data_IF_791533109114
#
_entry.id   IF_791533109114
#
_cell.length_a   1.000
_cell.length_b   1.000
_cell.length_c   1.000
_cell.angle_alpha   90.00
_cell.angle_beta   90.00
_cell.angle_gamma   90.00
#
_symmetry.space_group_name_H-M   'P 1'
#
loop_
_entity.id
_entity.type
_entity.pdbx_description
1 polymer ?
#
# COMPACT_ATOMS: atom_id res chain seq x y z
N UNK A 1 27.52 66.00 29.17
CA UNK A 1 26.93 64.69 29.22
C UNK A 1 25.32 64.48 29.56
N UNK A 2 24.65 63.37 27.89
CA UNK A 2 23.63 63.25 27.85
C UNK A 2 22.57 62.37 29.04
N UNK A 3 21.79 62.93 29.36
CA UNK A 3 20.81 62.54 30.44
C UNK A 3 20.29 61.54 29.88
N UNK A 4 20.43 59.60 30.77
CA UNK A 4 19.88 58.72 30.34
C UNK A 4 18.16 58.87 30.72
N UNK A 5 17.25 58.90 29.85
CA UNK A 5 15.57 59.49 30.09
C UNK A 5 15.14 57.85 30.66
N UNK A 6 14.68 57.76 32.04
CA UNK A 6 14.21 56.66 32.20
C UNK A 6 13.08 55.94 31.46
N UNK A 7 12.33 56.61 31.29
CA UNK A 7 10.90 56.47 30.58
C UNK A 7 11.63 55.96 29.20
N UNK A 8 12.14 56.51 28.35
CA UNK A 8 12.35 55.84 27.20
C UNK A 8 13.22 54.78 27.09
N UNK A 9 14.04 54.42 27.94
CA UNK A 9 14.22 52.84 28.38
C UNK A 9 12.98 52.01 28.60
N UNK A 10 12.33 52.08 29.25
CA UNK A 10 11.43 51.45 29.92
C UNK A 10 10.50 51.71 28.86
N UNK A 11 10.20 52.02 27.79
CA UNK A 11 9.14 51.71 26.57
C UNK A 11 9.97 50.94 26.02
N UNK A 12 11.25 51.22 25.64
CA UNK A 12 11.94 50.35 24.89
C UNK A 12 11.98 49.15 24.92
N UNK A 13 12.23 48.88 26.33
CA UNK A 13 11.61 47.32 27.07
C UNK A 13 10.51 46.60 26.68
N UNK A 14 9.33 47.14 26.75
CA UNK A 14 8.36 46.95 26.75
C UNK A 14 8.09 46.37 25.26
N UNK A 15 8.42 47.29 24.68
CA UNK A 15 8.05 47.10 22.61
C UNK A 15 9.00 45.84 22.63
N UNK A 16 10.45 45.82 22.94
CA UNK A 16 11.26 44.33 22.63
C UNK A 16 10.27 43.47 23.13
N UNK A 17 10.05 43.32 24.63
CA UNK A 17 9.28 42.31 24.81
C UNK A 17 7.73 41.37 24.31
N UNK A 18 7.55 42.38 23.74
CA UNK A 18 6.13 42.39 22.55
C UNK A 18 6.57 41.85 21.44
N UNK A 19 8.10 42.23 20.81
CA UNK A 19 8.25 41.54 19.51
C UNK A 19 8.76 40.23 20.23
N UNK A 20 9.06 39.85 21.22
CA UNK A 20 9.68 38.39 21.52
C UNK A 20 8.69 37.97 21.27
N UNK A 21 7.95 38.09 22.52
CA UNK A 21 6.63 37.20 22.42
C UNK A 21 5.66 37.15 21.65
N UNK A 22 5.38 37.92 20.20
CA UNK A 22 4.85 37.72 19.47
C UNK A 22 5.64 36.74 18.22
N UNK A 23 6.92 37.03 18.39
CA UNK A 23 8.18 36.03 17.49
C UNK A 23 7.63 34.32 18.56
N UNK A 24 7.82 34.15 19.60
CA UNK A 24 7.56 32.94 20.03
C UNK A 24 6.34 32.59 20.15
N UNK A 25 5.30 33.27 19.90
CA UNK A 25 3.75 32.56 19.58
C UNK A 25 3.97 32.16 18.30
N UNK A 26 4.17 32.98 17.73
CA UNK A 26 4.27 32.20 16.07
C UNK A 26 5.52 30.95 15.95
N UNK A 27 6.57 30.83 16.55
CA UNK A 27 7.32 29.56 16.52
C UNK A 27 6.45 28.34 17.30
N UNK A 28 5.29 28.81 18.27
CA UNK A 28 5.13 27.70 19.12
C UNK A 28 3.79 27.22 17.95
N UNK A 29 3.14 28.24 17.11
CA UNK A 29 1.76 27.91 16.80
C UNK A 29 2.71 26.95 15.59
N UNK A 30 3.59 27.44 14.84
CA UNK A 30 4.99 26.73 13.67
C UNK A 30 4.73 25.47 14.17
N UNK A 31 5.45 25.53 15.28
CA UNK A 31 5.92 23.56 15.44
C UNK A 31 4.65 22.80 16.18
N UNK A 32 3.32 23.54 16.64
CA UNK A 32 2.43 22.77 16.85
C UNK A 32 1.94 22.10 15.34
N UNK A 33 1.59 22.63 14.42
CA UNK A 33 1.16 22.65 13.26
C UNK A 33 2.09 21.30 12.64
N UNK A 34 3.53 21.51 12.78
CA UNK A 34 4.05 20.56 12.56
C UNK A 34 4.05 19.04 13.24
N UNK A 35 3.98 19.44 14.37
CA UNK A 35 3.48 17.79 15.27
C UNK A 35 1.91 17.16 14.54
N UNK A 36 1.13 18.59 14.51
CA UNK A 36 0.27 17.52 13.78
C UNK A 36 0.03 17.31 12.59
N UNK A 37 0.57 17.93 11.79
CA UNK A 37 0.91 17.12 10.09
C UNK A 37 1.80 16.12 10.02
N UNK A 38 2.96 16.00 11.06
CA UNK A 38 3.63 14.72 11.19
C UNK A 38 2.46 13.39 11.84
N UNK A 39 1.91 13.47 13.23
CA UNK A 39 0.91 12.86 13.50
C UNK A 39 -0.16 12.28 12.77
N UNK A 40 -0.61 13.31 12.43
CA UNK A 40 -1.37 13.06 10.59
C UNK A 40 -1.18 12.19 9.81
N UNK A 41 0.05 12.55 8.79
CA UNK A 41 0.68 11.47 8.28
C UNK A 41 1.10 10.45 8.30
N UNK A 42 1.55 10.15 10.05
CA UNK A 42 1.99 8.74 10.28
C UNK A 42 0.55 7.60 10.40
N UNK A 43 -0.38 8.32 11.00
CA UNK A 43 -1.72 7.76 11.03
C UNK A 43 -1.57 7.43 9.63
N UNK A 44 -2.23 7.94 8.67
CA UNK A 44 -2.08 7.25 7.30
C UNK A 44 -1.44 6.50 7.11
N UNK A 45 -0.41 6.30 6.97
CA UNK A 45 1.21 5.32 6.92
C UNK A 45 0.13 4.06 7.71
N UNK A 46 0.38 4.02 9.11
CA UNK A 46 -0.11 3.41 9.55
C UNK A 46 -1.51 2.68 8.73
N UNK A 47 -2.76 3.34 8.63
CA UNK A 47 -3.96 2.41 8.01
C UNK A 47 -4.00 2.43 6.56
N UNK A 48 -3.02 2.56 6.23
CA UNK A 48 -2.34 1.63 4.86
C UNK A 48 -1.74 1.02 5.02
N UNK A 49 -0.90 0.72 5.84
CA UNK A 49 -0.55 -0.55 5.97
C UNK A 49 -1.07 -1.49 6.99
N UNK A 50 -1.85 -1.10 7.64
CA UNK A 50 -3.03 -2.03 7.86
C UNK A 50 -3.83 -2.67 6.92
N UNK A 51 -4.05 -2.01 5.76
CA UNK A 51 -5.04 -2.74 5.02
C UNK A 51 -4.24 -3.65 3.73
N UNK A 52 -3.18 -3.42 3.57
CA UNK A 52 -1.71 -4.17 2.78
C UNK A 52 -1.52 -5.08 3.38
N UNK A 53 -1.66 -4.95 4.60
CA UNK A 53 -1.17 -5.95 6.12
C UNK A 53 -0.98 -7.17 6.06
N UNK A 54 -0.57 -8.46 5.06
CA UNK A 54 -0.94 -9.78 5.50
C UNK A 54 -1.24 -10.05 6.46
N UNK A 55 -1.63 -9.44 7.94
CA UNK A 55 -2.12 -9.71 9.22
C UNK A 55 -3.38 -9.61 8.75
N UNK A 56 -4.30 -8.87 8.63
CA UNK A 56 -5.58 -8.51 8.21
C UNK A 56 -6.29 -9.29 7.02
N UNK A 57 -5.16 -10.21 6.18
CA UNK A 57 -5.64 -10.87 5.74
C UNK A 57 -5.96 -12.60 6.13
N UNK A 58 -4.84 -12.99 7.31
CA UNK A 58 -4.53 -13.89 8.34
C UNK A 58 -5.82 -13.56 9.45
N UNK A 59 -6.24 -12.65 9.68
CA UNK A 59 -7.23 -12.31 10.69
C UNK A 59 -8.86 -13.01 10.28
N UNK A 60 -8.59 -12.51 8.64
CA UNK A 60 -10.18 -13.15 8.01
C UNK A 60 -10.33 -14.43 7.66
N UNK A 61 -9.41 -15.48 8.33
CA UNK A 61 -9.28 -16.92 7.98
C UNK A 61 -8.50 -17.69 7.20
N UNK A 62 -7.43 -16.57 6.46
CA UNK A 62 -6.55 -17.16 5.33
C UNK A 62 -5.67 -17.34 6.38
N UNK A 63 -4.57 -17.88 5.00
CA UNK A 63 -3.20 -18.46 5.93
C UNK A 63 -2.21 -18.33 4.43
N UNK A 64 -0.99 -17.79 4.75
CA UNK A 64 0.69 -18.11 4.20
C UNK A 64 1.04 -19.74 4.22
N UNK A 65 1.12 -20.20 3.14
CA UNK A 65 2.03 -21.02 2.71
C UNK A 65 2.97 -20.53 2.13
N UNK A 66 4.32 -21.33 2.87
CA UNK A 66 5.64 -20.98 3.26
C UNK A 66 6.86 -22.18 2.66
N UNK A 67 7.47 -22.24 1.96
CA UNK A 67 8.89 -23.33 1.44
C UNK A 67 9.43 -23.02 2.63
N UNK A 68 10.31 -24.18 2.71
CA UNK A 68 11.57 -24.42 4.06
C UNK A 68 12.61 -23.26 3.66
N UNK A 69 12.72 -22.48 2.14
CA UNK A 69 13.28 -20.89 2.38
C UNK A 69 12.31 -19.69 2.45
N UNK A 70 11.71 -19.95 3.09
CA UNK A 70 10.31 -18.84 3.73
C UNK A 70 9.97 -18.04 2.40
N UNK A 71 10.37 -18.67 1.14
CA UNK A 71 9.30 -18.18 0.03
C UNK A 71 7.81 -18.49 -0.26
N UNK A 72 7.26 -17.70 -0.52
CA UNK A 72 5.79 -17.64 -0.79
C UNK A 72 5.28 -18.88 -1.57
N UNK A 73 4.03 -19.65 -1.47
CA UNK A 73 3.77 -20.94 -2.47
C UNK A 73 2.78 -20.03 -2.87
N UNK A 74 2.55 -19.27 -3.72
CA UNK A 74 1.26 -19.18 -4.56
C UNK A 74 0.25 -20.12 -5.12
N UNK A 75 0.66 -21.19 -5.18
CA UNK A 75 0.09 -22.21 -6.14
C UNK A 75 0.19 -23.69 -5.87
N UNK A 76 -0.73 -24.34 -5.71
CA UNK A 76 -0.24 -26.00 -5.12
C UNK A 76 0.27 -26.73 -6.11
N UNK A 77 0.70 -26.02 -7.14
CA UNK A 77 1.30 -26.58 -8.19
C UNK A 77 2.95 -26.47 -7.91
N UNK A 78 3.32 -25.48 -7.27
CA UNK A 78 4.66 -25.15 -7.39
C UNK A 78 5.25 -25.78 -5.95
N UNK A 79 4.71 -26.54 -4.99
CA UNK A 79 5.45 -27.48 -4.13
C UNK A 79 5.53 -29.03 -4.87
N UNK A 80 6.31 -29.34 -4.44
CA UNK A 80 7.31 -30.72 -4.54
C UNK A 80 6.79 -31.81 -3.48
N UNK A 81 5.70 -33.02 -4.09
CA UNK A 81 5.56 -34.00 -3.08
C UNK A 81 6.34 -34.36 -2.27
N UNK A 82 5.93 -34.69 -0.85
CA UNK A 82 6.73 -34.47 0.20
C UNK A 82 7.80 -33.86 0.82
N UNK A 83 7.74 -32.32 -0.16
CA UNK A 83 8.27 -31.04 0.50
C UNK A 83 7.86 -30.81 1.92
N UNK A 84 8.73 -30.11 3.05
CA UNK A 84 8.12 -29.28 4.07
C UNK A 84 7.61 -27.64 3.55
N UNK A 85 7.24 -27.28 4.64
CA UNK A 85 6.84 -26.06 4.48
C UNK A 85 6.43 -25.39 5.95
N UNK A 86 5.71 -23.99 6.13
CA UNK A 86 5.44 -23.35 6.93
C UNK A 86 4.40 -22.95 6.30
N UNK A 87 2.65 -22.93 7.46
CA UNK A 87 2.02 -22.13 7.37
C UNK A 87 1.91 -21.60 8.71
N UNK A 88 1.58 -20.06 8.03
CA UNK A 88 1.41 -18.40 8.73
C UNK A 88 0.12 -18.53 9.13
N UNK A 89 -0.67 -18.87 9.99
CA UNK A 89 -1.98 -18.12 10.89
C UNK A 89 -1.83 -16.80 11.44
N UNK A 90 -3.03 -15.85 11.98
CA UNK A 90 -2.72 -14.90 12.42
C UNK A 90 -2.41 -15.17 13.90
N UNK A 91 -2.29 -16.19 14.70
CA UNK A 91 -2.00 -16.42 16.32
C UNK A 91 -0.23 -16.72 16.03
N UNK A 92 -0.02 -17.73 15.04
CA UNK A 92 0.94 -17.95 14.71
C UNK A 92 1.45 -19.59 13.65
N UNK A 93 2.79 -19.61 13.19
CA UNK A 93 3.49 -20.52 12.53
C UNK A 93 3.18 -21.99 12.91
N UNK A 94 2.86 -23.02 11.96
CA UNK A 94 2.96 -24.27 12.04
C UNK A 94 3.87 -24.91 10.68
N UNK A 95 4.53 -26.07 11.27
CA UNK A 95 5.37 -26.56 10.30
C UNK A 95 3.96 -27.72 9.42
N UNK A 96 4.67 -27.85 8.24
CA UNK A 96 3.42 -29.14 7.60
C UNK A 96 4.66 -29.41 6.79
N UNK A 97 3.80 -30.81 6.11
CA UNK A 97 4.32 -31.73 5.46
C UNK A 97 3.56 -32.00 4.08
N UNK A 98 3.79 -31.48 2.70
CA UNK A 98 2.92 -31.52 1.72
C UNK A 98 3.11 -32.95 1.03
N UNK A 99 2.13 -33.94 1.40
CA UNK A 99 1.59 -34.80 0.94
C UNK A 99 1.60 -35.06 -0.42
N UNK A 100 1.99 -36.33 -0.73
CA UNK A 100 1.72 -36.08 -2.25
C UNK A 100 0.47 -36.70 -2.85
N UNK A 101 0.50 -36.04 -4.10
CA UNK A 101 -0.95 -36.49 -4.93
C UNK A 101 -0.83 -34.91 -5.66
N UNK A 102 -0.24 -34.70 -6.76
CA UNK A 102 -0.42 -33.26 -7.15
C UNK A 102 -1.60 -33.52 -8.22
N UNK A 103 -2.47 -33.28 -7.77
CA UNK A 103 -3.56 -32.40 -8.20
C UNK A 103 -3.15 -31.35 -9.50
N UNK A 104 -3.37 -31.83 -10.42
CA UNK A 104 -3.08 -31.35 -11.92
C UNK A 104 -3.77 -29.86 -11.90
N UNK A 105 -3.03 -28.72 -12.03
CA UNK A 105 -3.65 -27.53 -11.90
C UNK A 105 -4.99 -27.71 -13.09
N UNK A 106 -5.96 -27.03 -12.10
CA UNK A 106 -7.21 -27.33 -12.96
C UNK A 106 -7.10 -25.68 -13.91
N UNK A 107 -6.91 -25.82 -14.84
CA UNK A 107 -7.42 -25.23 -15.74
C UNK A 107 -8.44 -24.53 -15.71
N UNK A 108 -8.48 -22.93 -15.48
CA UNK A 108 -9.71 -22.15 -15.18
C UNK A 108 -10.37 -22.80 -16.18
N UNK A 109 -11.87 -22.85 -15.75
CA UNK A 109 -12.91 -22.88 -16.82
C UNK A 109 -13.34 -22.47 -17.87
N UNK A 110 -12.88 -22.79 -19.12
CA UNK A 110 -13.33 -22.28 -20.43
C UNK A 110 -14.66 -22.01 -20.09
N UNK A 111 -15.18 -20.58 -20.34
CA UNK A 111 -15.90 -20.11 -20.43
C UNK A 111 -16.96 -20.93 -21.29
N UNK A 112 -18.44 -21.06 -21.31
CA UNK A 112 -19.30 -22.81 -21.75
C UNK A 112 -19.30 -21.57 -23.25
N UNK A 113 -18.42 -22.72 -24.26
CA UNK A 113 -18.93 -22.09 -25.64
C UNK A 113 -20.10 -22.63 -25.83
N UNK A 114 -21.10 -21.13 -25.92
CA UNK A 114 -22.27 -21.68 -26.86
C UNK A 114 -22.20 -22.48 -28.15
N UNK A 115 -22.88 -23.96 -28.48
CA UNK A 115 -22.71 -24.52 -29.42
C UNK A 115 -23.40 -23.62 -30.25
N UNK A 116 -23.07 -23.71 -31.40
CA UNK A 116 -23.71 -22.87 -32.63
C UNK A 116 -24.91 -24.06 -32.72
N UNK A 117 -25.71 -22.88 -33.86
CA UNK A 117 -25.71 -23.79 -35.08
C UNK A 117 -25.57 -23.09 -36.55
N UNK A 118 -24.85 -23.81 -37.25
CA UNK A 118 -24.87 -23.23 -39.02
C UNK A 118 -25.02 -22.07 -39.61
N UNK A 119 -23.99 -22.24 -40.44
CA UNK A 119 -23.81 -21.61 -41.74
C UNK A 119 -24.92 -21.36 -42.81
N UNK A 120 -24.72 -20.06 -43.92
CA UNK A 120 -24.56 -20.36 -45.01
C UNK A 120 -23.65 -19.45 -45.39
N UNK A 121 -23.22 -19.62 -47.04
CA UNK A 121 -21.92 -19.03 -47.35
C UNK A 121 -22.13 -17.71 -48.03
N UNK A 122 -20.86 -16.35 -47.84
CA UNK A 122 -20.62 -16.17 -50.23
C UNK A 122 -20.41 -14.88 -49.36
N UNK A 123 -19.15 -14.31 -49.70
CA UNK A 123 -17.62 -14.86 -50.29
C UNK A 123 -16.91 -13.33 -50.14
N UNK A 124 -15.81 -13.62 -50.48
CA UNK A 124 -14.82 -12.52 -50.03
C UNK A 124 -14.70 -11.49 -50.82
N UNK A 125 -14.07 -10.25 -50.62
CA UNK A 125 -14.05 -9.05 -50.77
C UNK A 125 -13.14 -8.27 -49.52
N UNK A 126 -11.99 -7.65 -50.24
CA UNK A 126 -11.37 -6.62 -49.65
C UNK A 126 -10.88 -5.76 -48.19
N UNK A 127 -9.67 -5.90 -48.05
CA UNK A 127 -9.41 -4.92 -46.99
C UNK A 127 -8.87 -3.52 -47.69
N UNK A 128 -9.39 -2.29 -47.02
CA UNK A 128 -8.50 -1.16 -47.21
C UNK A 128 -7.75 -1.06 -46.22
N UNK A 129 -6.46 -0.76 -47.13
CA UNK A 129 -5.43 0.15 -46.06
C UNK A 129 -5.08 0.74 -45.15
N UNK A 130 -4.38 0.70 -44.31
CA UNK A 130 -3.82 1.49 -42.76
C UNK A 130 -4.03 2.89 -43.68
N UNK A 131 -4.69 4.17 -43.41
CA UNK A 131 -3.95 5.15 -43.56
C UNK A 131 -3.18 5.63 -42.29
N UNK A 132 -2.16 6.57 -42.43
CA UNK A 132 -1.14 7.26 -41.61
C UNK A 132 -1.86 8.03 -40.96
N UNK A 133 -1.92 8.19 -39.71
CA UNK A 133 -2.32 9.33 -38.84
C UNK A 133 -1.44 9.88 -38.77
N UNK A 134 -0.70 11.14 -39.40
CA UNK A 134 0.34 11.83 -39.05
C UNK A 134 0.26 12.88 -40.13
N UNK A 135 -0.33 13.84 -40.54
CA UNK A 135 -0.40 15.20 -40.50
C UNK A 135 -0.18 16.32 -39.91
#
# INVERSE_FOLDING_TARGET
GGRLNGNLLAAGFAVNANKVAASWSRIAERAQRIFTERKTALAGAARVLETVSYARVLERGFALVRNEAGVVIRRAGDVAAGARGQIQFADGARDVAFGGGATKPKTPPAKPSAKSPSKPKANPRQAPRQQRLFD
#
